data_IF_253423674814
#
_entry.id   IF_253423674814
#
_cell.length_a   1.000
_cell.length_b   1.000
_cell.length_c   1.000
_cell.angle_alpha   90.00
_cell.angle_beta   90.00
_cell.angle_gamma   90.00
#
_symmetry.space_group_name_H-M   'P 1'
#
loop_
_entity.id
_entity.type
_entity.pdbx_description
1 polymer ?
#
# COMPACT_ATOMS: atom_id res chain seq x y z
N UNK A 1 -17.62 -58.25 -19.89
CA UNK A 1 -16.96 -56.81 -19.48
C UNK A 1 -15.77 -56.50 -20.20
N UNK A 2 -15.40 -55.27 -20.58
CA UNK A 2 -14.97 -55.04 -21.63
C UNK A 2 -13.79 -54.73 -21.01
N UNK A 3 -12.46 -54.90 -21.12
CA UNK A 3 -11.39 -55.34 -20.40
C UNK A 3 -10.93 -53.84 -20.79
N UNK A 4 -10.54 -52.84 -20.01
CA UNK A 4 -9.86 -51.68 -20.05
C UNK A 4 -8.50 -52.07 -20.29
N UNK A 5 -7.66 -51.51 -21.85
CA UNK A 5 -6.19 -51.77 -21.62
C UNK A 5 -5.43 -51.16 -20.66
N UNK A 6 -4.59 -51.28 -20.68
CA UNK A 6 -3.58 -51.30 -19.44
C UNK A 6 -2.82 -49.78 -19.77
N UNK A 7 -2.92 -50.22 -20.88
CA UNK A 7 -1.92 -49.35 -21.81
C UNK A 7 -2.04 -48.00 -22.06
N UNK A 8 -3.72 -47.90 -22.20
CA UNK A 8 -4.72 -46.66 -22.73
C UNK A 8 -4.75 -45.98 -21.18
N UNK A 9 -4.61 -46.89 -19.95
CA UNK A 9 -4.94 -45.83 -18.81
C UNK A 9 -3.55 -45.34 -18.40
N UNK A 10 -2.43 -46.03 -18.49
CA UNK A 10 -1.07 -45.57 -18.28
C UNK A 10 -0.74 -44.23 -19.54
N UNK A 11 -0.91 -44.48 -20.35
CA UNK A 11 -0.80 -43.11 -21.43
C UNK A 11 -1.96 -42.13 -20.98
N UNK A 12 -3.10 -42.44 -20.23
CA UNK A 12 -4.26 -41.32 -20.10
C UNK A 12 -3.79 -40.37 -18.92
N UNK A 13 -3.10 -41.23 -18.02
CA UNK A 13 -3.02 -40.91 -16.38
C UNK A 13 -1.04 -40.12 -17.05
N UNK A 14 -0.61 -40.73 -17.67
CA UNK A 14 0.67 -39.16 -18.14
C UNK A 14 0.41 -38.03 -18.94
N UNK A 15 -0.22 -37.97 -19.39
CA UNK A 15 -0.86 -37.15 -20.31
C UNK A 15 -1.51 -35.77 -19.19
N UNK A 16 -2.46 -36.48 -18.32
CA UNK A 16 -2.95 -36.09 -16.72
C UNK A 16 -1.82 -35.77 -16.37
N UNK A 17 -0.67 -36.55 -15.80
CA UNK A 17 0.25 -35.78 -14.99
C UNK A 17 1.05 -34.80 -15.60
N UNK A 18 1.12 -34.95 -16.71
CA UNK A 18 1.83 -33.43 -17.32
C UNK A 18 0.86 -32.53 -17.19
N UNK A 19 -0.61 -32.36 -17.98
CA UNK A 19 -1.82 -31.30 -17.74
C UNK A 19 -1.03 -31.12 -16.00
N UNK A 20 -1.14 -31.65 -14.81
CA UNK A 20 -1.10 -31.46 -14.19
C UNK A 20 -0.23 -30.72 -13.31
N UNK A 21 1.28 -31.25 -13.42
CA UNK A 21 2.54 -30.42 -13.58
C UNK A 21 2.42 -29.08 -13.93
N UNK A 22 1.88 -28.73 -15.26
CA UNK A 22 1.75 -27.71 -15.64
C UNK A 22 0.66 -26.81 -14.94
N UNK A 23 -0.83 -27.14 -14.81
CA UNK A 23 -1.06 -25.89 -14.11
C UNK A 23 -0.53 -25.92 -12.95
N UNK A 24 0.08 -26.50 -11.99
CA UNK A 24 1.00 -26.03 -11.03
C UNK A 24 2.02 -25.58 -11.10
N UNK A 25 2.71 -25.34 -12.05
CA UNK A 25 4.05 -24.27 -12.52
C UNK A 25 3.46 -23.03 -12.75
N UNK A 26 2.28 -23.45 -13.55
CA UNK A 26 1.26 -21.93 -13.67
C UNK A 26 0.86 -20.94 -12.89
N UNK A 27 0.38 -21.83 -11.46
CA UNK A 27 0.18 -21.34 -10.42
C UNK A 27 0.86 -20.86 -9.34
N UNK A 28 1.82 -21.51 -9.45
CA UNK A 28 3.22 -21.06 -8.66
C UNK A 28 4.09 -20.05 -9.41
N UNK A 29 4.15 -19.69 -11.15
CA UNK A 29 4.87 -18.04 -11.08
C UNK A 29 3.60 -17.20 -11.11
N UNK A 30 2.46 -17.55 -11.13
CA UNK A 30 1.37 -16.16 -11.10
C UNK A 30 1.33 -15.69 -9.02
N UNK A 31 1.87 -16.89 -8.15
CA UNK A 31 1.82 -16.66 -7.15
C UNK A 31 3.28 -15.42 -6.69
N UNK A 32 4.34 -16.10 -7.44
CA UNK A 32 5.86 -15.50 -7.48
C UNK A 32 5.34 -14.04 -8.11
N UNK A 33 4.90 -13.82 -9.17
CA UNK A 33 4.38 -12.63 -10.05
C UNK A 33 3.89 -11.69 -8.86
N UNK A 34 2.94 -11.85 -8.20
CA UNK A 34 2.13 -11.40 -7.18
C UNK A 34 3.12 -10.48 -6.19
N UNK A 35 3.89 -11.87 -5.63
CA UNK A 35 4.96 -11.55 -4.85
C UNK A 35 5.92 -10.58 -5.25
N UNK A 36 6.74 -10.52 -6.01
CA UNK A 36 7.45 -9.79 -6.66
C UNK A 36 6.83 -7.91 -7.16
N UNK A 37 5.56 -8.05 -7.37
CA UNK A 37 4.93 -6.82 -7.69
C UNK A 37 4.64 -5.70 -6.37
N UNK A 38 4.44 -6.96 -4.94
CA UNK A 38 4.17 -6.18 -4.47
C UNK A 38 5.45 -5.99 -3.44
N UNK A 39 5.94 -7.11 -3.39
CA UNK A 39 7.69 -5.94 -2.96
C UNK A 39 7.97 -5.37 -3.73
N UNK A 40 8.11 -4.95 -4.76
CA UNK A 40 8.35 -3.62 -5.99
C UNK A 40 7.53 -2.30 -4.88
N UNK A 41 6.61 -2.53 -4.49
CA UNK A 41 5.84 -1.36 -4.47
C UNK A 41 6.06 -0.94 -2.82
N UNK A 42 6.60 -2.47 -2.56
CA UNK A 42 7.02 -1.87 -0.60
C UNK A 42 8.57 -0.96 -1.29
N UNK A 43 9.47 -1.32 -1.84
CA UNK A 43 10.69 -0.69 -2.21
C UNK A 43 10.42 0.92 -2.50
N UNK A 44 9.23 0.79 -3.60
CA UNK A 44 8.88 2.39 -4.12
C UNK A 44 8.38 3.13 -2.81
N UNK A 45 7.44 2.75 -1.91
CA UNK A 45 7.26 3.19 -0.88
C UNK A 45 8.83 3.48 0.30
N UNK A 46 9.14 2.74 0.45
CA UNK A 46 10.65 2.94 1.28
C UNK A 46 11.60 3.79 0.90
N UNK A 47 11.40 4.21 -0.86
CA UNK A 47 12.49 5.21 -1.27
C UNK A 47 12.15 6.31 -1.51
N UNK A 48 10.49 6.51 -1.03
CA UNK A 48 9.60 7.72 -1.34
C UNK A 48 10.19 8.36 0.17
N UNK A 49 9.66 7.52 1.40
CA UNK A 49 9.68 7.65 2.77
C UNK A 49 11.43 7.90 3.29
N UNK A 50 12.51 7.43 2.65
CA UNK A 50 13.84 7.69 2.50
C UNK A 50 13.80 9.29 1.97
N UNK A 51 13.26 9.14 1.20
CA UNK A 51 13.08 10.75 0.04
C UNK A 51 12.44 11.88 1.57
N UNK A 52 11.67 11.82 1.63
CA UNK A 52 11.18 12.65 2.89
C UNK A 52 11.84 12.53 3.94
N UNK A 53 12.55 11.75 4.89
CA UNK A 53 13.25 11.92 5.68
C UNK A 53 15.02 12.31 5.80
N UNK A 54 15.12 12.36 4.12
CA UNK A 54 16.13 13.65 3.92
C UNK A 54 16.06 14.81 3.97
N UNK A 55 14.80 14.97 3.26
CA UNK A 55 14.41 16.53 3.37
C UNK A 55 13.62 16.99 4.58
N UNK A 56 13.84 16.28 5.88
CA UNK A 56 14.01 16.97 7.18
C UNK A 56 15.08 17.23 7.55
N UNK A 57 16.68 16.42 6.93
CA UNK A 57 18.02 17.42 7.09
C UNK A 57 17.80 18.48 6.91
N UNK A 58 17.53 19.18 5.68
CA UNK A 58 17.59 20.48 5.20
C UNK A 58 15.95 21.21 5.32
N UNK A 59 15.39 20.72 6.26
CA UNK A 59 14.26 21.86 6.84
C UNK A 59 13.50 21.84 5.63
N UNK A 60 13.09 20.95 4.68
CA UNK A 60 12.30 20.57 3.78
C UNK A 60 11.14 20.01 4.22
N UNK A 61 9.86 21.32 3.68
CA UNK A 61 8.43 20.65 3.52
C UNK A 61 8.10 19.85 2.30
N UNK A 62 7.75 18.32 2.09
CA UNK A 62 7.62 17.46 1.40
C UNK A 62 6.24 18.05 0.35
N UNK A 63 5.22 18.66 1.32
CA UNK A 63 3.94 19.17 0.62
C UNK A 63 4.23 19.74 -0.22
N UNK A 64 4.92 20.77 0.32
CA UNK A 64 5.03 22.31 -0.36
C UNK A 64 6.10 22.04 -1.80
N UNK A 65 6.59 21.11 -1.60
CA UNK A 65 7.90 20.89 -2.71
C UNK A 65 7.45 20.35 -3.85
N UNK A 66 6.48 18.94 -3.48
CA UNK A 66 5.71 17.81 -4.12
C UNK A 66 4.35 18.10 -4.40
N UNK A 67 3.44 18.29 -3.49
CA UNK A 67 2.05 18.53 -3.73
C UNK A 67 1.68 20.22 -4.14
N UNK A 68 2.63 21.25 -3.49
CA UNK A 68 1.86 22.50 -3.87
C UNK A 68 2.87 23.30 -4.57
N UNK A 69 3.85 22.60 -5.31
CA UNK A 69 4.99 23.15 -6.16
C UNK A 69 5.15 24.12 -5.64
N UNK A 70 5.33 24.59 -4.59
CA UNK A 70 5.93 26.35 -4.23
C UNK A 70 7.50 26.25 -3.70
N UNK A 71 8.17 26.84 -4.09
CA UNK A 71 9.68 26.48 -3.63
C UNK A 71 9.82 27.83 -2.98
N UNK A 72 8.96 28.74 -2.51
CA UNK A 72 8.95 29.77 -1.24
C UNK A 72 8.58 29.16 0.09
N UNK A 73 8.60 28.09 0.37
CA UNK A 73 7.04 27.73 1.44
C UNK A 73 8.66 28.33 2.86
N UNK A 74 10.09 28.54 2.79
CA UNK A 74 10.83 28.29 4.44
C UNK A 74 10.25 29.43 4.98
N UNK A 75 9.61 30.26 5.31
CA UNK A 75 9.28 31.11 5.83
C UNK A 75 7.76 30.85 6.69
N UNK A 76 6.84 29.64 6.14
CA UNK A 76 5.45 29.65 6.20
C UNK A 76 5.27 28.95 7.68
N UNK A 77 6.34 27.99 7.91
CA UNK A 77 6.22 26.63 8.85
C UNK A 77 7.76 26.62 9.68
N UNK A 78 7.55 26.78 10.98
CA UNK A 78 8.66 26.20 11.85
C UNK A 78 9.44 25.15 11.80
N UNK A 79 10.32 24.79 11.84
CA UNK A 79 11.20 23.21 11.73
C UNK A 79 10.30 22.39 12.14
N UNK A 80 9.45 22.65 13.51
CA UNK A 80 8.83 21.46 14.07
C UNK A 80 7.94 21.15 13.48
N UNK A 81 7.06 22.03 12.75
CA UNK A 81 6.01 22.10 11.85
C UNK A 81 5.93 21.36 10.55
N UNK A 82 7.50 21.56 9.68
CA UNK A 82 8.01 21.25 8.64
C UNK A 82 8.17 19.15 9.23
N UNK A 83 8.55 19.38 10.13
CA UNK A 83 9.14 17.74 10.92
C UNK A 83 7.47 17.13 10.60
N UNK A 84 6.81 17.52 11.53
CA UNK A 84 4.95 16.82 11.45
C UNK A 84 4.59 16.69 10.74
N UNK A 85 4.23 17.69 9.42
CA UNK A 85 4.10 17.46 8.29
C UNK A 85 4.51 16.55 7.43
N UNK A 86 5.67 16.12 7.34
CA UNK A 86 7.04 15.33 6.58
C UNK A 86 6.05 13.98 7.43
N UNK A 87 6.42 13.83 8.75
CA UNK A 87 5.93 12.62 9.49
C UNK A 87 4.88 12.13 9.23
N UNK A 88 3.59 13.23 8.76
CA UNK A 88 2.30 12.45 8.45
C UNK A 88 2.41 11.67 7.10
N UNK A 89 2.99 12.38 5.92
CA UNK A 89 3.11 11.64 4.79
C UNK A 89 3.84 10.57 4.89
N UNK A 90 4.80 10.58 6.06
CA UNK A 90 5.50 8.88 6.03
C UNK A 90 4.00 8.39 6.48
N UNK A 91 3.50 8.27 7.51
CA UNK A 91 2.47 7.44 7.80
C UNK A 91 1.49 7.56 6.82
N UNK A 92 1.02 8.13 5.86
CA UNK A 92 0.32 7.89 4.64
C UNK A 92 0.68 7.05 3.61
N UNK A 93 1.98 6.98 3.30
CA UNK A 93 3.05 6.02 2.59
C UNK A 93 2.58 4.58 2.89
N UNK A 94 2.54 4.51 4.30
CA UNK A 94 2.88 3.04 4.71
C UNK A 94 1.34 2.75 5.22
N UNK A 95 0.23 3.56 5.12
CA UNK A 95 -0.95 3.16 5.02
C UNK A 95 -1.65 2.42 3.79
N UNK A 96 -0.50 3.21 2.41
CA UNK A 96 -1.03 2.81 0.95
C UNK A 96 -0.60 1.54 0.65
N UNK A 97 1.10 1.78 1.18
CA UNK A 97 1.65 0.51 1.14
C UNK A 97 1.23 -0.78 1.75
N UNK A 98 0.49 -0.33 3.07
CA UNK A 98 -0.23 -1.71 4.18
C UNK A 98 -1.28 -2.04 3.30
N UNK A 99 -2.20 -1.09 2.85
CA UNK A 99 -3.42 -1.36 2.25
C UNK A 99 -3.04 -1.88 0.74
N UNK A 100 -1.96 -2.17 -0.23
CA UNK A 100 -1.66 -2.46 -1.39
C UNK A 100 -1.39 -4.20 -0.73
N UNK A 101 -0.64 -4.32 0.16
CA UNK A 101 -0.21 -5.98 0.58
C UNK A 101 -1.66 -6.67 0.93
N UNK A 102 -2.40 -5.73 1.71
CA UNK A 102 -3.86 -6.62 2.11
C UNK A 102 -4.30 -6.74 0.95
N UNK A 103 -4.54 -5.93 0.01
CA UNK A 103 -5.34 -6.28 -1.66
C UNK A 103 -4.98 -6.99 -1.93
N UNK A 104 -3.93 -7.29 -1.99
CA UNK A 104 -2.82 -8.24 -2.79
C UNK A 104 -2.43 -9.83 -2.05
N UNK A 105 -3.44 -9.49 -0.42
CA UNK A 105 -3.75 -11.39 -0.03
C UNK A 105 -2.07 -11.22 0.80
N UNK A 106 -1.18 -10.68 0.47
CA UNK A 106 0.13 -10.40 1.49
C UNK A 106 -0.10 -10.24 2.63
N UNK A 107 -1.20 -9.65 2.98
CA UNK A 107 -1.66 -9.47 4.62
C UNK A 107 -2.67 -9.83 4.90
N UNK A 108 -2.51 -10.34 6.40
CA UNK A 108 -3.90 -11.26 6.61
C UNK A 108 -4.40 -9.74 7.38
N UNK A 109 -5.84 -10.66 7.66
CA UNK A 109 -6.92 -9.27 7.46
C UNK A 109 -7.03 -9.27 9.27
N UNK A 110 -6.60 -9.65 10.28
CA UNK A 110 -6.19 -9.36 11.40
C UNK A 110 -5.70 -8.76 12.03
N UNK A 111 -4.23 -8.38 10.61
CA UNK A 111 -3.23 -7.83 10.99
C UNK A 111 -3.26 -6.40 10.17
N UNK A 112 -4.04 -5.99 9.12
CA UNK A 112 -4.58 -5.19 8.18
C UNK A 112 -5.43 -4.28 9.28
N UNK A 113 -6.75 -4.84 10.27
CA UNK A 113 -7.49 -4.30 11.21
C UNK A 113 -6.88 -4.12 11.72
N UNK A 114 -6.19 -4.05 12.74
CA UNK A 114 -5.45 -4.00 13.50
C UNK A 114 -4.32 -2.73 12.96
N UNK A 115 -3.69 -2.40 12.39
CA UNK A 115 -2.93 -1.20 11.95
C UNK A 115 -3.78 -0.25 11.00
N UNK A 116 -5.23 -0.53 10.08
CA UNK A 116 -5.90 0.46 9.79
C UNK A 116 -6.47 1.33 10.94
N UNK A 117 -7.13 0.30 11.87
CA UNK A 117 -7.88 1.29 13.11
C UNK A 117 -6.54 2.01 14.02
N UNK A 118 -5.34 1.45 14.39
CA UNK A 118 -4.25 2.10 14.91
C UNK A 118 -4.13 3.93 14.22
N UNK A 119 -3.38 3.46 12.58
CA UNK A 119 -2.77 4.13 11.85
C UNK A 119 -3.78 5.62 11.10
N UNK A 120 -5.09 4.87 10.84
CA UNK A 120 -5.73 6.08 10.20
C UNK A 120 -6.81 6.51 11.63
N UNK A 121 -6.77 6.06 12.35
CA UNK A 121 -7.43 6.93 13.45
C UNK A 121 -6.23 8.15 14.10
N UNK A 122 -5.22 7.88 14.07
CA UNK A 122 -4.09 9.31 14.49
C UNK A 122 -3.76 9.86 13.63
N UNK A 123 -4.16 9.20 12.21
CA UNK A 123 -3.90 10.17 11.25
C UNK A 123 -4.81 11.35 10.87
N UNK A 124 -6.37 10.49 10.82
CA UNK A 124 -8.01 11.60 11.04
C UNK A 124 -7.98 12.19 11.98
N UNK A 125 -7.39 12.10 13.22
CA UNK A 125 -7.30 12.91 14.91
C UNK A 125 -6.56 14.22 14.34
N UNK A 126 -5.58 14.10 13.43
CA UNK A 126 -4.76 15.20 13.47
C UNK A 126 -5.54 16.16 12.67
N UNK A 127 -6.10 17.32 12.78
CA UNK A 127 -7.46 18.10 12.32
C UNK A 127 -6.03 19.49 11.63
N UNK A 128 -5.05 19.64 11.93
CA UNK A 128 -4.40 21.14 11.61
C UNK A 128 -3.61 20.20 10.20
N UNK A 129 -3.74 19.12 10.39
CA UNK A 129 -3.02 18.84 8.92
C UNK A 129 -3.99 17.60 7.95
N UNK A 130 -5.39 18.24 8.73
CA UNK A 130 -6.45 17.69 7.17
C UNK A 130 -5.92 18.21 6.12
N UNK A 131 -5.47 19.42 5.43
CA UNK A 131 -5.24 19.26 3.96
C UNK A 131 -4.55 18.96 3.88
N UNK A 132 -3.39 18.81 4.37
CA UNK A 132 -2.71 17.97 3.68
C UNK A 132 -3.16 15.71 3.06
N UNK A 133 -3.93 15.60 4.03
CA UNK A 133 -5.14 13.92 3.63
C UNK A 133 -5.80 14.72 2.47
N UNK A 134 -6.29 15.88 2.83
CA UNK A 134 -6.96 16.05 1.20
C UNK A 134 -6.65 16.73 -0.02
N UNK A 135 -5.03 16.83 0.20
CA UNK A 135 -4.68 16.62 -0.83
C UNK A 135 -3.81 15.51 -1.80
N UNK A 136 -4.01 14.63 -0.87
CA UNK A 136 -3.02 13.19 -0.92
C UNK A 136 -4.67 12.32 -1.28
N UNK A 137 -5.73 12.40 -0.60
CA UNK A 137 -6.42 11.64 -0.57
C UNK A 137 -6.79 11.05 -2.08
N UNK A 138 -6.95 12.20 -3.12
CA UNK A 138 -7.31 11.53 -4.70
C UNK A 138 -6.22 10.73 -5.51
N UNK A 139 -5.11 10.72 -4.62
CA UNK A 139 -4.08 9.82 -5.52
C UNK A 139 -3.92 8.21 -4.91
N UNK A 140 -4.66 7.65 -3.83
CA UNK A 140 -4.86 6.53 -3.44
C UNK A 140 -5.90 5.85 -4.19
N UNK A 141 -6.04 4.54 -4.15
CA UNK A 141 -7.01 3.55 -5.07
C UNK A 141 -8.40 4.18 -4.20
N UNK A 142 -9.30 3.73 -5.23
CA UNK A 142 -11.00 4.44 -4.95
C UNK A 142 -11.64 3.57 -3.25
N UNK A 143 -10.91 2.15 -3.27
CA UNK A 143 -11.39 1.59 -1.89
C UNK A 143 -10.33 2.03 -1.08
N UNK A 144 -9.17 2.18 -0.88
CA UNK A 144 -8.71 3.01 0.01
C UNK A 144 -8.86 4.27 0.55
N UNK A 145 -9.77 5.07 -1.05
CA UNK A 145 -10.58 6.45 -0.10
C UNK A 145 -11.81 5.94 0.16
N UNK A 146 -12.83 5.34 -0.02
CA UNK A 146 -13.86 4.85 0.96
C UNK A 146 -13.62 4.65 1.88
N UNK A 147 -12.38 3.89 2.43
CA UNK A 147 -11.67 3.17 4.35
C UNK A 147 -11.47 4.45 4.74
N UNK A 148 -11.09 5.39 3.91
CA UNK A 148 -10.43 7.13 4.79
C UNK A 148 -12.43 7.78 5.21
N UNK A 149 -13.31 7.87 4.53
CA UNK A 149 -13.91 8.05 4.18
C UNK A 149 -14.84 7.57 5.26
N UNK A 150 -14.89 6.00 6.20
CA UNK A 150 -16.13 5.30 7.06
C UNK A 150 -15.06 5.83 8.54
N UNK A 151 -14.55 6.33 8.48
CA UNK A 151 -13.67 6.65 9.69
C UNK A 151 -14.58 7.92 10.05
N UNK A 152 -14.87 7.99 11.72
CA UNK A 152 -15.73 9.20 12.15
C UNK A 152 -14.69 10.24 11.79
N UNK A 153 -15.10 11.63 10.83
CA UNK A 153 -14.52 13.11 11.18
C UNK A 153 -14.01 13.47 12.44
N UNK A 154 -12.63 13.42 13.04
CA UNK A 154 -12.65 13.57 14.27
C UNK A 154 -12.56 15.32 14.62
N UNK A 155 -12.19 15.59 13.67
CA UNK A 155 -12.23 17.54 13.15
C UNK A 155 -13.41 17.95 13.65
N UNK A 156 -13.48 19.12 14.25
CA UNK A 156 -14.36 20.24 14.54
C UNK A 156 -15.00 20.21 13.43
N UNK A 157 -16.06 20.48 12.84
CA UNK A 157 -16.56 21.51 11.40
C UNK A 157 -16.64 22.99 12.63
N UNK A 158 -15.20 23.75 11.97
CA UNK A 158 -15.24 25.38 12.62
C UNK A 158 -16.19 25.72 11.12
#
# INVERSE_FOLDING_TARGET
MRKIDINALIQLLGIVGIIGSLVFVGLEMRQSQRIAEAAQQQQRSSDAMAMINTLNEIEADWQSIVWERNPNYGDLYTRNEVIQRNLFHLGLYLVENDYYQYSQGLMNEDVWMAKIITNLEAITALCSLKPLLDTRLPSFPAELQSIFVEFPDACPQG
#
